data_IF_198253983886
#
_entry.id   IF_198253983886
#
_cell.length_a   1.000
_cell.length_b   1.000
_cell.length_c   1.000
_cell.angle_alpha   90.00
_cell.angle_beta   90.00
_cell.angle_gamma   90.00
#
_symmetry.space_group_name_H-M   'P 1'
#
loop_
_entity.id
_entity.type
_entity.pdbx_description
1 polymer ?
#
# COMPACT_ATOMS: atom_id res chain seq x y z
N UNK A 1 16.56 2.46 -9.16
CA UNK A 1 15.43 2.25 -9.49
C UNK A 1 14.93 2.38 -8.05
N UNK A 2 13.79 2.63 -7.93
CA UNK A 2 12.51 2.94 -6.92
C UNK A 2 12.14 1.67 -6.94
N UNK A 3 11.72 1.32 -5.32
CA UNK A 3 11.41 0.43 -4.53
C UNK A 3 9.96 0.58 -3.11
N UNK A 4 9.23 -0.13 -3.14
CA UNK A 4 8.00 -0.05 -2.65
C UNK A 4 7.30 -1.81 -1.93
N UNK A 5 7.17 -1.23 -0.86
CA UNK A 5 6.60 -2.63 0.19
C UNK A 5 5.59 -2.55 0.29
N UNK A 6 4.62 -4.08 0.47
CA UNK A 6 3.20 -3.29 0.84
C UNK A 6 2.72 -4.55 1.60
N UNK A 7 1.44 -4.88 2.33
CA UNK A 7 0.97 -5.69 2.40
C UNK A 7 -0.58 -6.43 1.39
N UNK A 8 -0.42 -7.74 1.08
CA UNK A 8 -1.08 -7.74 0.02
C UNK A 8 -3.29 -7.76 0.59
N UNK A 9 -3.98 -7.03 0.12
CA UNK A 9 -5.70 -7.02 0.50
C UNK A 9 -6.49 -7.27 -0.45
N UNK A 10 -6.22 -7.27 -1.76
CA UNK A 10 -6.95 -7.34 -2.68
C UNK A 10 -8.02 -8.77 -2.59
N UNK A 11 -7.05 -10.20 -2.19
CA UNK A 11 -7.69 -11.04 -1.97
C UNK A 11 -9.02 -10.96 -0.85
N UNK A 12 -9.03 -10.02 -0.03
CA UNK A 12 -9.99 -10.04 0.98
C UNK A 12 -11.06 -9.14 0.83
N UNK A 13 -10.69 -7.80 -0.19
CA UNK A 13 -11.67 -7.17 -0.42
C UNK A 13 -12.06 -6.91 -1.61
N UNK A 14 -11.96 -7.63 -2.45
CA UNK A 14 -12.26 -8.17 -4.32
C UNK A 14 -13.57 -7.61 -4.40
N UNK A 15 -14.67 -8.13 -3.53
CA UNK A 15 -16.10 -7.22 -3.75
C UNK A 15 -15.98 -6.23 -3.72
N UNK A 16 -15.02 -5.07 -3.17
CA UNK A 16 -14.68 -3.66 -2.89
C UNK A 16 -14.25 -3.46 -3.74
N UNK A 17 -13.33 -3.49 -4.40
CA UNK A 17 -12.20 -3.77 -5.79
C UNK A 17 -13.17 -3.67 -7.18
N UNK A 18 -14.35 -4.24 -7.01
CA UNK A 18 -14.88 -4.98 -8.36
C UNK A 18 -15.82 -3.69 -8.00
N UNK A 19 -16.57 -3.21 -6.98
CA UNK A 19 -17.14 -2.18 -6.97
C UNK A 19 -16.44 -0.90 -7.56
N UNK A 20 -15.52 -0.56 -6.46
CA UNK A 20 -14.59 0.56 -6.95
C UNK A 20 -14.11 0.93 -8.52
N UNK A 21 -13.72 -0.54 -9.31
CA UNK A 21 -13.58 -0.33 -10.17
C UNK A 21 -14.38 0.14 -11.41
N UNK A 22 -15.63 -0.16 -11.15
CA UNK A 22 -17.04 -0.04 -11.75
C UNK A 22 -17.30 1.74 -11.61
N UNK A 23 -17.14 1.84 -10.27
CA UNK A 23 -17.13 3.82 -10.19
C UNK A 23 -16.25 4.64 -11.01
N UNK A 24 -14.86 3.62 -11.07
CA UNK A 24 -13.94 4.37 -11.15
C UNK A 24 -14.51 4.72 -12.98
N UNK A 25 -14.44 3.55 -13.63
CA UNK A 25 -15.26 3.78 -14.83
C UNK A 25 -16.42 4.76 -15.44
N UNK A 26 -17.37 4.75 -14.16
CA UNK A 26 -18.58 6.04 -14.67
C UNK A 26 -18.39 7.02 -14.37
N UNK A 27 -17.19 7.62 -13.21
CA UNK A 27 -16.64 8.64 -13.50
C UNK A 27 -15.44 9.40 -14.03
N UNK A 28 -14.96 8.70 -14.73
CA UNK A 28 -13.98 8.61 -16.11
C UNK A 28 -12.84 9.08 -14.93
N UNK A 29 -11.99 8.48 -14.20
CA UNK A 29 -10.52 8.41 -13.82
C UNK A 29 -9.83 8.80 -14.74
N UNK A 30 -8.21 9.93 -15.15
CA UNK A 30 -7.84 10.33 -15.77
C UNK A 30 -6.68 8.60 -15.87
N UNK A 31 -6.22 8.28 -14.47
CA UNK A 31 -5.36 7.23 -14.60
C UNK A 31 -6.17 6.10 -13.73
N UNK A 32 -6.41 4.95 -13.74
CA UNK A 32 -6.78 3.52 -13.20
C UNK A 32 -5.93 3.63 -11.80
N UNK A 33 -6.46 3.55 -10.49
CA UNK A 33 -6.28 3.55 -9.20
C UNK A 33 -5.76 2.10 -9.07
N UNK A 34 -6.12 0.85 -9.86
CA UNK A 34 -6.20 -0.58 -9.90
C UNK A 34 -4.90 -1.16 -10.84
N UNK A 35 -3.69 0.05 -11.14
CA UNK A 35 -2.38 -0.83 -11.46
C UNK A 35 -2.05 -2.02 -10.88
N UNK A 36 -1.59 -1.40 -9.66
CA UNK A 36 -1.22 -2.33 -8.26
C UNK A 36 -2.81 -3.14 -8.27
N UNK A 37 -2.30 -3.98 -7.06
CA UNK A 37 -3.27 -4.97 -6.47
C UNK A 37 -3.77 -3.87 -5.04
N UNK A 38 -5.05 -4.12 -4.56
CA UNK A 38 -4.91 -3.67 -3.40
C UNK A 38 -3.93 -4.23 -2.42
N UNK A 39 -3.49 -3.09 -1.65
CA UNK A 39 -2.62 -2.83 -0.35
C UNK A 39 -2.74 -2.11 0.55
N UNK A 40 -1.58 -2.20 1.70
CA UNK A 40 -1.29 -1.43 3.01
C UNK A 40 0.11 -1.01 2.43
N UNK A 41 0.49 -0.20 2.10
CA UNK A 41 1.76 0.36 2.10
C UNK A 41 2.64 0.21 3.27
N UNK A 42 3.92 -0.09 3.74
CA UNK A 42 4.74 -0.46 4.70
C UNK A 42 5.73 0.50 4.78
N UNK A 43 6.17 0.68 3.63
CA UNK A 43 7.28 1.90 3.42
C UNK A 43 6.84 2.67 2.55
N UNK A 44 6.77 4.13 2.08
CA UNK A 44 6.81 4.85 1.16
C UNK A 44 7.96 4.58 0.20
N UNK A 45 7.61 4.42 -1.38
CA UNK A 45 8.32 4.42 -2.20
C UNK A 45 9.68 5.17 -2.04
N UNK A 46 11.05 4.53 -2.09
CA UNK A 46 11.94 5.00 -2.00
C UNK A 46 12.98 4.93 -2.96
N UNK A 47 14.17 5.32 -3.48
CA UNK A 47 15.13 5.44 -3.96
C UNK A 47 16.31 4.64 -3.57
N UNK A 48 16.59 3.46 -4.87
CA UNK A 48 17.75 2.44 -4.16
C UNK A 48 19.06 2.93 -5.75
N UNK A 49 20.36 2.75 -5.22
CA UNK A 49 21.18 2.75 -6.43
C UNK A 49 21.36 1.23 -7.16
N UNK A 50 21.26 1.61 -8.20
CA UNK A 50 21.28 0.23 -9.00
C UNK A 50 22.34 -0.89 -8.40
N UNK A 51 23.43 -0.41 -7.93
CA UNK A 51 24.26 -1.61 -7.25
C UNK A 51 23.90 -2.05 -6.11
N UNK A 52 23.03 -1.37 -4.92
CA UNK A 52 22.28 -1.71 -3.75
C UNK A 52 21.15 -2.32 -4.17
N UNK A 53 20.17 -2.41 -4.96
CA UNK A 53 18.89 -3.17 -5.70
C UNK A 53 18.80 -4.66 -5.32
N UNK A 54 19.52 -4.91 -5.78
CA UNK A 54 19.85 -6.92 -5.73
C UNK A 54 20.00 -6.71 -4.09
N UNK A 55 20.93 -6.33 -3.51
CA UNK A 55 21.38 -6.52 -2.01
C UNK A 55 19.82 -6.19 -0.88
N UNK A 56 18.91 -5.47 -1.61
CA UNK A 56 18.51 -4.60 -0.50
C UNK A 56 17.00 -5.62 -0.44
N UNK A 57 16.64 -5.96 -1.90
CA UNK A 57 15.82 -6.95 -2.48
C UNK A 57 15.82 -8.53 -1.98
N UNK A 58 16.86 -8.83 -1.74
CA UNK A 58 18.00 -10.17 -0.66
C UNK A 58 17.59 -10.01 0.55
N UNK A 59 17.68 -8.74 1.20
CA UNK A 59 17.47 -8.47 2.70
C UNK A 59 16.03 -8.43 3.02
N UNK A 60 15.34 -7.88 2.16
CA UNK A 60 14.06 -7.72 2.54
C UNK A 60 13.47 -9.36 2.76
N UNK A 61 13.62 -10.21 1.41
CA UNK A 61 13.18 -11.35 1.43
C UNK A 61 13.60 -11.78 2.31
N UNK A 62 14.75 -11.96 2.93
CA UNK A 62 15.17 -12.97 4.20
C UNK A 62 14.25 -12.48 5.42
N UNK A 63 14.58 -11.23 5.87
CA UNK A 63 13.68 -10.31 6.86
C UNK A 63 12.18 -11.06 6.65
N UNK A 64 11.40 -10.98 5.41
CA UNK A 64 10.16 -11.29 5.39
C UNK A 64 9.37 -12.68 5.77
N UNK A 65 10.54 -13.76 5.71
CA UNK A 65 10.73 -14.83 5.70
C UNK A 65 10.32 -15.11 7.02
N UNK A 66 10.72 -14.42 8.14
CA UNK A 66 10.46 -14.44 9.69
C UNK A 66 9.71 -14.04 10.46
N UNK A 67 8.77 -13.65 9.44
CA UNK A 67 7.62 -12.81 9.51
C UNK A 67 6.21 -13.38 10.05
N UNK A 68 6.05 -13.41 10.94
CA UNK A 68 4.27 -14.32 11.29
C UNK A 68 2.76 -13.66 10.59
N UNK A 69 2.19 -14.27 10.03
CA UNK A 69 1.16 -13.57 9.37
C UNK A 69 -0.06 -13.27 10.99
N UNK A 70 -0.68 -11.88 10.58
CA UNK A 70 -1.72 -11.15 11.91
C UNK A 70 -2.60 -10.62 10.82
N UNK A 71 -3.35 -10.12 11.75
CA UNK A 71 -4.89 -9.93 12.00
C UNK A 71 -4.43 -7.93 11.94
N UNK A 72 -5.32 -7.21 10.83
CA UNK A 72 -5.38 -5.86 11.11
C UNK A 72 -6.84 -5.73 11.29
N UNK A 73 -6.95 -4.81 12.10
CA UNK A 73 -8.48 -4.37 11.99
C UNK A 73 -8.77 -3.11 11.07
N UNK A 74 -9.97 -2.66 10.46
CA UNK A 74 -10.30 -2.33 9.49
C UNK A 74 -11.13 -1.17 10.06
N UNK A 75 -11.42 0.36 9.81
CA UNK A 75 -11.87 1.12 10.43
C UNK A 75 -12.84 1.78 10.06
N UNK A 76 -12.74 1.82 8.79
CA UNK A 76 -14.06 2.20 7.57
C UNK A 76 -13.60 3.03 6.40
N UNK A 77 -14.50 3.23 4.90
CA UNK A 77 -14.02 4.18 3.88
C UNK A 77 -14.05 5.45 4.70
N UNK A 78 -13.06 6.49 4.39
CA UNK A 78 -12.61 7.49 4.44
C UNK A 78 -12.28 8.25 2.81
N UNK A 79 -12.90 9.79 3.15
CA UNK A 79 -12.18 10.87 2.23
C UNK A 79 -11.57 11.75 2.64
N UNK A 80 -10.33 12.34 2.23
CA UNK A 80 -9.79 13.51 2.33
C UNK A 80 -9.19 14.41 0.92
N UNK A 81 -9.54 15.56 0.75
CA UNK A 81 -9.28 15.96 -0.07
C UNK A 81 -9.07 15.10 -1.56
N UNK A 82 -8.06 14.66 -1.98
CA UNK A 82 -8.00 14.07 -3.39
C UNK A 82 -7.43 12.57 -3.36
N UNK A 83 -8.03 11.86 -2.22
CA UNK A 83 -7.24 10.27 -2.02
C UNK A 83 -9.07 9.94 -1.05
N UNK A 84 -9.46 8.54 -1.01
CA UNK A 84 -10.47 7.80 -0.84
C UNK A 84 -9.87 6.90 -0.05
N UNK A 85 -9.80 6.21 0.78
CA UNK A 85 -9.52 4.81 1.27
C UNK A 85 -9.86 4.16 1.98
N UNK A 86 -9.70 2.95 2.41
CA UNK A 86 -9.74 2.32 3.67
C UNK A 86 -9.05 2.39 4.80
N UNK A 87 -9.40 3.15 6.11
CA UNK A 87 -8.31 2.98 7.19
C UNK A 87 -8.19 2.04 7.96
N UNK A 88 -6.82 1.83 8.07
CA UNK A 88 -6.91 0.62 9.66
C UNK A 88 -6.24 1.39 10.64
N UNK A 89 -6.81 0.20 11.55
CA UNK A 89 -6.65 0.93 12.86
C UNK A 89 -4.74 0.31 13.57
N UNK A 90 -4.40 1.20 14.06
CA UNK A 90 -2.85 0.90 14.39
C UNK A 90 -2.84 -0.09 15.18
N UNK A 91 -2.06 -0.95 14.69
CA UNK A 91 -1.53 -2.18 14.93
C UNK A 91 -0.01 -2.21 15.83
N UNK A 92 0.19 -2.83 16.47
CA UNK A 92 1.79 -3.09 17.26
C UNK A 92 2.53 -3.58 16.38
N UNK A 93 2.09 -4.49 15.27
CA UNK A 93 2.60 -5.10 14.26
C UNK A 93 2.74 -4.61 12.89
N UNK A 94 1.93 -3.75 13.03
CA UNK A 94 2.09 -2.98 12.26
C UNK A 94 3.22 -1.75 11.99
N UNK A 95 3.11 -1.03 13.08
CA UNK A 95 4.10 -0.27 13.65
C UNK A 95 5.40 -0.77 13.73
N UNK A 96 5.79 -1.94 14.01
CA UNK A 96 6.59 -2.65 14.07
C UNK A 96 7.03 -2.85 12.99
N UNK A 97 7.02 -3.45 11.97
CA UNK A 97 6.95 -3.61 10.32
C UNK A 97 7.34 -2.69 10.09
N UNK A 98 7.04 -1.64 10.01
CA UNK A 98 7.38 0.09 9.30
C UNK A 98 8.42 0.62 9.70
N UNK A 99 8.70 0.76 11.12
CA UNK A 99 9.44 1.28 12.06
C UNK A 99 10.79 0.41 11.78
N UNK A 100 10.84 -1.11 11.72
CA UNK A 100 12.03 -1.86 11.64
C UNK A 100 12.20 -1.51 9.79
N UNK A 101 11.71 -1.26 9.08
CA UNK A 101 11.31 -0.95 7.48
C UNK A 101 12.71 0.26 6.98
N UNK A 102 12.35 1.16 8.20
CA UNK A 102 12.38 2.43 7.99
C UNK A 102 14.01 2.12 8.35
N UNK A 103 13.93 2.23 9.73
CA UNK A 103 15.88 2.00 10.41
C UNK A 103 16.48 1.04 9.69
N UNK A 104 15.74 -0.12 9.23
CA UNK A 104 17.02 -0.77 8.49
C UNK A 104 17.51 -0.36 7.45
N UNK A 105 16.30 -0.25 6.65
CA UNK A 105 16.86 0.71 5.12
C UNK A 105 17.66 2.02 5.16
N UNK A 106 17.55 2.88 6.38
CA UNK A 106 18.40 3.86 6.54
C UNK A 106 20.03 3.68 6.84
N UNK A 107 19.50 2.91 7.65
CA UNK A 107 21.15 2.48 8.57
C UNK A 107 21.83 1.38 7.58
N UNK A 108 21.51 0.55 7.08
CA UNK A 108 22.11 0.28 5.87
C UNK A 108 22.48 0.00 4.42
N UNK A 109 21.17 1.06 4.15
CA UNK A 109 21.36 1.62 2.69
C UNK A 109 21.18 3.01 2.50
N UNK A 110 21.03 4.00 3.69
CA UNK A 110 21.37 5.24 3.51
C UNK A 110 19.85 5.76 3.01
N UNK A 111 18.50 4.79 2.72
CA UNK A 111 17.46 5.68 2.27
C UNK A 111 17.13 6.54 3.57
N UNK A 112 16.65 7.74 3.00
CA UNK A 112 16.24 8.80 4.15
C UNK A 112 14.49 8.23 4.64
N UNK A 113 14.09 9.06 5.64
CA UNK A 113 12.90 8.88 6.03
C UNK A 113 12.11 9.98 5.35
N UNK A 114 10.80 9.52 4.92
CA UNK A 114 9.91 10.10 4.09
C UNK A 114 8.73 11.28 4.93
N UNK A 115 8.37 12.39 5.00
CA UNK A 115 7.73 13.46 5.79
C UNK A 115 6.42 12.38 6.16
N UNK A 116 5.68 11.32 5.70
CA UNK A 116 4.66 10.20 5.93
C UNK A 116 5.16 9.23 6.55
N UNK A 117 6.19 9.22 7.00
CA UNK A 117 7.02 7.99 7.80
C UNK A 117 6.95 8.41 9.11
N UNK A 118 7.05 9.42 9.59
CA UNK A 118 6.50 9.71 11.45
C UNK A 118 5.60 9.14 11.96
N UNK A 119 4.28 10.14 10.88
CA UNK A 119 2.93 9.71 11.11
C UNK A 119 1.83 9.11 10.41
N UNK A 120 2.61 7.77 10.47
CA UNK A 120 2.03 6.79 9.24
C UNK A 120 0.68 6.33 9.41
N UNK A 121 -0.08 6.84 8.44
CA UNK A 121 -1.42 6.77 8.80
C UNK A 121 -1.57 5.10 7.68
N UNK A 122 -1.72 3.60 7.83
CA UNK A 122 -2.20 2.64 7.45
C UNK A 122 -3.49 2.58 6.81
N UNK A 123 -3.32 2.53 5.53
CA UNK A 123 -5.01 2.49 4.39
C UNK A 123 -4.38 1.54 3.50
N UNK A 124 -5.90 1.03 2.74
CA UNK A 124 -5.59 0.70 1.45
C UNK A 124 -6.81 1.60 0.47
N UNK A 125 -5.49 2.32 -0.38
CA UNK A 125 -6.61 3.57 -1.14
C UNK A 125 -7.54 2.83 -2.49
N UNK A 126 -8.78 3.49 -2.39
CA UNK A 126 -9.09 2.89 -3.29
C UNK A 126 -9.52 4.20 -4.81
N UNK A 127 -9.60 5.64 -4.32
CA UNK A 127 -9.51 6.18 -4.86
C UNK A 127 -8.44 8.07 -4.91
N UNK A 128 -7.66 7.84 -5.90
CA UNK A 128 -6.89 9.11 -5.96
C UNK A 128 -6.76 10.08 -7.28
N UNK A 129 -7.18 11.29 -7.61
CA UNK A 129 -6.93 11.87 -8.67
C UNK A 129 -6.59 13.47 -8.02
N UNK A 130 -6.19 14.05 -8.48
CA UNK A 130 -6.23 15.65 -9.04
C UNK A 130 -6.99 16.49 -8.85
N UNK A 131 -8.11 15.92 -9.08
CA UNK A 131 -9.82 16.33 -9.44
C UNK A 131 -10.53 15.91 -8.07
N UNK A 132 -10.59 16.80 -6.90
CA UNK A 132 -11.05 16.35 -5.73
C UNK A 132 -12.46 16.38 -5.87
N UNK A 133 -13.33 16.85 -6.69
CA UNK A 133 -14.73 16.75 -6.80
C UNK A 133 -14.87 15.24 -7.28
N UNK A 134 -14.23 14.54 -8.42
CA UNK A 134 -14.30 13.19 -8.67
C UNK A 134 -14.22 12.32 -7.88
N UNK A 135 -13.11 12.02 -6.75
CA UNK A 135 -12.72 11.70 -5.77
C UNK A 135 -13.61 11.79 -4.66
N UNK A 136 -14.54 12.74 -4.59
CA UNK A 136 -15.90 12.52 -3.42
C UNK A 136 -16.84 12.34 -3.78
N UNK A 137 -17.30 12.45 -5.87
CA UNK A 137 -18.32 11.79 -5.88
C UNK A 137 -18.28 10.38 -6.16
N UNK A 138 -16.85 9.63 -6.28
CA UNK A 138 -16.51 8.20 -6.03
C UNK A 138 -16.23 7.77 -4.65
N UNK A 139 -16.43 8.51 -3.73
CA UNK A 139 -16.52 8.53 -1.70
C UNK A 139 -18.08 8.13 -1.97
N UNK A 140 -18.81 8.60 -2.01
CA UNK A 140 -19.93 8.91 -2.27
C UNK A 140 -20.85 7.85 -2.38
N UNK A 141 -20.45 7.14 -3.51
CA UNK A 141 -20.95 5.86 -3.98
C UNK A 141 -20.20 4.59 -3.44
N UNK A 142 -19.43 4.44 -2.49
CA UNK A 142 -18.86 3.60 -1.76
C UNK A 142 -18.52 3.94 -0.37
N UNK A 143 -19.13 4.93 0.31
CA UNK A 143 -18.74 4.58 1.56
C UNK A 143 -19.93 4.26 2.23
N UNK A 144 -20.67 3.84 2.25
CA UNK A 144 -21.54 2.36 2.74
C UNK A 144 -21.73 1.52 2.46
N UNK A 145 -20.48 0.96 1.64
CA UNK A 145 -20.36 -0.56 1.32
C UNK A 145 -20.11 -1.04 2.61
N UNK A 146 -20.31 -2.56 2.49
CA UNK A 146 -19.86 -3.52 4.13
C UNK A 146 -18.15 -3.74 3.45
N UNK A 147 -17.35 -3.30 4.37
CA UNK A 147 -15.66 -3.84 4.92
C UNK A 147 -15.86 -4.98 5.34
N UNK A 148 -14.68 -5.84 5.29
CA UNK A 148 -14.51 -6.81 6.37
C UNK A 148 -13.93 -6.18 7.21
N UNK A 149 -14.37 -6.53 8.65
CA UNK A 149 -13.90 -6.04 10.09
C UNK A 149 -12.31 -6.19 10.59
N UNK A 150 -11.88 -7.15 9.41
CA UNK A 150 -10.23 -7.28 9.96
C UNK A 150 -9.86 -8.02 8.82
N UNK A 151 -8.42 -7.73 8.45
CA UNK A 151 -8.00 -7.97 7.43
C UNK A 151 -6.85 -9.06 7.56
N UNK A 152 -6.66 -10.16 6.85
CA UNK A 152 -4.85 -11.13 7.83
C UNK A 152 -3.80 -10.39 6.45
N UNK A 153 -2.66 -9.82 7.19
CA UNK A 153 -1.62 -9.81 6.75
C UNK A 153 -1.07 -11.20 6.56
N UNK A 154 -0.81 -11.85 5.89
CA UNK A 154 -0.67 -13.12 5.10
C UNK A 154 0.41 -12.84 3.87
N UNK A 155 0.60 -12.04 3.08
CA UNK A 155 1.31 -11.68 1.95
C UNK A 155 1.51 -10.30 2.00
N UNK A 156 3.10 -10.53 1.30
CA UNK A 156 3.80 -8.64 1.31
C UNK A 156 4.24 -8.50 -0.28
N UNK A 157 3.93 -7.32 -0.98
CA UNK A 157 4.34 -7.36 -1.80
C UNK A 157 5.21 -6.47 -1.96
N UNK A 158 6.37 -6.71 -2.83
CA UNK A 158 7.63 -5.80 -3.03
C UNK A 158 7.50 -5.40 -4.27
N UNK A 159 7.35 -3.82 -4.78
CA UNK A 159 7.03 -3.41 -6.55
C UNK A 159 8.14 -2.55 -6.82
N UNK A 160 8.25 -2.57 -7.90
CA UNK A 160 9.67 -1.54 -8.38
C UNK A 160 9.58 -1.19 -9.60
N UNK A 161 9.70 0.39 -9.71
CA UNK A 161 9.62 0.90 -11.17
C UNK A 161 11.16 1.99 -10.93
N UNK A 162 11.60 2.18 -12.30
CA UNK A 162 12.51 2.59 -12.93
C UNK A 162 12.20 4.51 -12.78
N UNK A 163 11.41 4.70 -12.72
CA UNK A 163 10.75 6.42 -13.27
C UNK A 163 10.41 6.71 -11.60
N UNK A 164 9.70 6.13 -10.65
CA UNK A 164 8.89 5.90 -9.71
C UNK A 164 7.68 6.61 -9.74
N UNK A 165 7.51 7.17 -10.95
CA UNK A 165 5.63 7.33 -11.15
C UNK A 165 4.37 6.97 -10.42
N UNK A 166 3.74 7.16 -10.11
CA UNK A 166 2.34 6.38 -9.85
C UNK A 166 2.36 5.66 -11.33
N UNK A 167 1.56 4.35 -11.20
CA UNK A 167 1.18 3.58 -12.68
C UNK A 167 2.21 3.07 -12.71
N UNK A 168 3.59 3.24 -12.42
CA UNK A 168 4.68 2.65 -13.28
C UNK A 168 5.24 1.33 -12.19
N UNK A 169 5.04 1.52 -11.13
CA UNK A 169 5.30 0.15 -10.40
C UNK A 169 4.49 -0.71 -10.69
N UNK A 170 5.42 -2.17 -10.63
CA UNK A 170 5.43 -3.76 -11.41
C UNK A 170 5.84 -4.71 -9.73
N UNK A 171 4.52 -5.23 -9.54
CA UNK A 171 5.26 -6.34 -8.92
C UNK A 171 6.13 -7.35 -9.12
N UNK A 172 7.62 -7.30 -8.41
CA UNK A 172 8.66 -8.08 -8.66
C UNK A 172 9.18 -9.37 -7.73
N UNK A 173 8.26 -9.17 -6.43
CA UNK A 173 8.33 -10.03 -5.29
C UNK A 173 7.20 -10.35 -4.88
N UNK A 174 6.36 -11.82 -4.51
CA UNK A 174 5.20 -11.54 -3.85
C UNK A 174 5.82 -13.08 -2.17
N UNK A 175 5.56 -12.86 -1.67
CA UNK A 175 5.81 -13.42 -0.08
C UNK A 175 4.82 -13.45 0.28
N UNK A 176 4.66 -14.79 0.73
CA UNK A 176 3.82 -15.87 1.28
C UNK A 176 4.70 -15.34 3.08
N UNK A 177 3.89 -14.86 4.50
CA UNK A 177 3.89 -15.12 5.59
C UNK A 177 3.70 -16.37 6.31
N UNK A 178 4.69 -17.06 6.90
CA UNK A 178 4.40 -18.24 7.28
C UNK A 178 4.18 -18.33 9.00
#
# INVERSE_FOLDING_TARGET
>A
MYVWIGIETESQLKTIKEKAQKIENEIGFLHSNFTLPLHISLKTAFKVSDENFDAVVSDLLDYFKSVKPFKIETGGICFEHVICWISMNRNYKLDRLHDYLNDFLKLKYGVPLHEYDTDYKYHTTLFSDSNEEKVLMAYKLIEQEQIPKTINANTILIGCSESGNLGTFKIKHTIKLN
#
